data_IF_032517567167
#
_entry.id   IF_032517567167
#
_cell.length_a   1.000
_cell.length_b   1.000
_cell.length_c   1.000
_cell.angle_alpha   90.00
_cell.angle_beta   90.00
_cell.angle_gamma   90.00
#
_symmetry.space_group_name_H-M   'P 1'
#
loop_
_entity.id
_entity.type
_entity.pdbx_description
1 polymer ?
#
# COMPACT_ATOMS: atom_id res chain seq x y z
N UNK A 1 0.22 67.81 -36.94
CA UNK A 1 -0.46 66.64 -36.77
C UNK A 1 -0.11 66.07 -35.81
N UNK A 2 0.29 66.47 -35.10
CA UNK A 2 0.66 66.22 -33.62
C UNK A 2 0.48 65.99 -32.27
N UNK A 3 -0.84 66.09 -31.99
CA UNK A 3 -1.11 65.61 -30.42
C UNK A 3 -2.43 65.27 -29.84
N UNK A 4 -2.81 63.86 -31.33
CA UNK A 4 -3.99 63.43 -30.65
C UNK A 4 -3.18 61.88 -30.77
N UNK A 5 -2.08 61.69 -30.12
CA UNK A 5 -1.54 60.27 -30.73
C UNK A 5 -0.86 59.82 -29.42
N UNK A 6 -1.29 60.75 -28.29
CA UNK A 6 -0.49 60.62 -26.88
C UNK A 6 -1.24 59.99 -25.57
N UNK A 7 -2.77 60.10 -25.91
CA UNK A 7 -3.82 59.63 -24.91
C UNK A 7 -4.61 57.89 -25.26
N UNK A 8 -3.64 57.18 -25.58
CA UNK A 8 -4.28 55.93 -26.09
C UNK A 8 -2.70 54.91 -25.83
N UNK A 9 -2.12 55.31 -25.26
CA UNK A 9 -1.22 54.12 -24.44
C UNK A 9 -1.14 54.60 -22.71
N UNK A 10 -2.37 54.48 -22.05
CA UNK A 10 -2.20 54.14 -20.74
C UNK A 10 -3.82 53.67 -20.30
N UNK A 11 -4.51 52.78 -21.25
CA UNK A 11 -4.99 51.67 -20.15
C UNK A 11 -4.47 51.26 -20.02
N UNK A 12 -3.76 50.93 -18.28
CA UNK A 12 -3.11 50.18 -17.61
C UNK A 12 -3.82 48.83 -17.40
N UNK A 13 -3.81 47.56 -17.67
CA UNK A 13 -4.50 46.09 -17.37
C UNK A 13 -4.09 45.95 -15.96
N UNK A 14 -5.11 47.28 -15.11
CA UNK A 14 -5.25 46.26 -14.10
C UNK A 14 -5.76 44.82 -14.16
N UNK A 15 -4.39 44.14 -14.00
CA UNK A 15 -4.85 42.63 -13.93
C UNK A 15 -5.77 43.14 -12.54
N UNK A 16 -7.07 42.91 -12.26
CA UNK A 16 -7.22 42.37 -10.74
C UNK A 16 -6.62 40.85 -10.66
N UNK A 17 -5.76 41.16 -9.80
CA UNK A 17 -5.34 39.83 -9.57
C UNK A 17 -6.70 39.03 -8.46
N UNK A 18 -7.35 38.74 -9.45
CA UNK A 18 -8.49 37.48 -8.66
C UNK A 18 -7.99 36.45 -8.39
N UNK A 19 -8.41 36.15 -6.92
CA UNK A 19 -7.75 34.64 -6.70
C UNK A 19 -9.00 34.03 -6.92
N UNK A 20 -8.95 32.66 -7.99
CA UNK A 20 -9.75 31.76 -8.73
C UNK A 20 -9.32 30.91 -7.95
N UNK A 21 -10.53 29.48 -7.57
CA UNK A 21 -10.31 28.32 -7.07
C UNK A 21 -8.92 27.56 -7.69
N UNK A 22 -8.29 27.84 -8.56
CA UNK A 22 -6.91 27.34 -9.26
C UNK A 22 -5.72 27.74 -8.20
N UNK A 23 -6.00 29.08 -8.15
CA UNK A 23 -5.24 29.78 -7.20
C UNK A 23 -4.58 29.16 -6.02
N UNK A 24 -6.31 29.00 -5.13
CA UNK A 24 -6.38 28.66 -3.68
C UNK A 24 -6.00 27.24 -3.71
N UNK A 25 -6.55 26.23 -4.82
CA UNK A 25 -5.79 24.70 -5.43
C UNK A 25 -4.31 24.74 -5.18
N UNK A 26 -3.72 25.45 -5.59
CA UNK A 26 -2.04 25.33 -6.18
C UNK A 26 -1.61 25.37 -4.59
N UNK A 27 -1.99 26.28 -4.21
CA UNK A 27 -1.54 26.84 -2.80
C UNK A 27 -1.51 25.55 -1.11
N UNK A 28 -2.75 25.48 -1.64
CA UNK A 28 -3.65 23.96 -0.51
C UNK A 28 -2.64 23.13 -1.12
N UNK A 29 -2.56 22.46 -2.21
CA UNK A 29 -1.94 21.08 -2.79
C UNK A 29 -0.34 21.40 -2.32
N UNK A 30 0.18 22.58 -2.47
CA UNK A 30 1.68 23.03 -1.62
C UNK A 30 1.72 22.28 -0.97
N UNK A 31 1.01 23.10 0.74
CA UNK A 31 1.17 22.48 2.09
C UNK A 31 0.37 21.49 2.61
N UNK A 32 -0.27 20.82 1.67
CA UNK A 32 -0.89 19.46 2.39
C UNK A 32 -0.19 18.08 1.63
N UNK A 33 0.45 18.73 -0.04
CA UNK A 33 1.15 17.53 -0.50
C UNK A 33 0.03 16.92 -1.15
N UNK A 34 -1.09 17.16 -1.62
CA UNK A 34 -2.15 16.68 -2.11
C UNK A 34 -3.07 17.35 -3.40
N UNK A 35 -2.52 16.75 -4.47
CA UNK A 35 -3.42 17.60 -5.98
C UNK A 35 -4.55 17.76 -5.20
N UNK A 36 -5.35 19.59 -5.13
CA UNK A 36 -6.73 20.08 -5.17
C UNK A 36 -7.84 19.97 -6.34
N UNK A 37 -6.71 19.87 -6.98
CA UNK A 37 -7.35 20.58 -8.69
C UNK A 37 -8.65 19.70 -9.73
N UNK A 38 -9.47 18.94 -8.70
CA UNK A 38 -10.50 18.01 -9.39
C UNK A 38 -11.19 17.01 -8.54
N UNK A 39 -11.73 17.84 -6.83
CA UNK A 39 -12.42 17.06 -6.18
C UNK A 39 -14.21 17.22 -6.39
N UNK A 40 -14.17 16.61 -7.10
CA UNK A 40 -16.02 16.54 -7.65
C UNK A 40 -15.49 14.77 -8.40
N UNK A 41 -15.79 15.49 -9.78
CA UNK A 41 -16.25 14.54 -10.96
C UNK A 41 -14.75 13.01 -10.67
N UNK A 42 -13.73 13.83 -10.44
CA UNK A 42 -12.18 12.78 -10.39
C UNK A 42 -12.19 11.98 -9.23
N UNK A 43 -12.48 12.32 -8.61
CA UNK A 43 -12.91 12.12 -7.17
C UNK A 43 -13.92 10.29 -6.84
N UNK A 44 -15.21 10.60 -7.54
CA UNK A 44 -15.71 9.84 -7.77
C UNK A 44 -15.36 8.88 -8.55
N UNK A 45 -14.81 9.12 -9.56
CA UNK A 45 -14.34 8.42 -10.69
C UNK A 45 -13.01 7.42 -10.44
N UNK A 46 -12.53 8.09 -9.71
CA UNK A 46 -10.99 7.35 -8.66
C UNK A 46 -11.52 6.19 -7.88
N UNK A 47 -12.95 6.28 -7.10
CA UNK A 47 -13.61 5.99 -6.04
C UNK A 47 -13.98 4.48 -6.57
N UNK A 48 -15.04 4.67 -7.69
CA UNK A 48 -14.94 3.77 -8.51
C UNK A 48 -13.98 2.98 -9.31
N UNK A 49 -13.02 3.37 -9.57
CA UNK A 49 -11.69 2.38 -10.14
C UNK A 49 -10.94 2.16 -9.35
N UNK A 50 -10.89 2.46 -7.90
CA UNK A 50 -9.99 2.25 -6.67
C UNK A 50 -9.65 0.44 -6.15
N UNK A 51 -10.27 -0.60 -6.51
CA UNK A 51 -10.75 -1.93 -6.66
C UNK A 51 -9.85 -2.17 -7.74
N UNK A 52 -9.69 -1.66 -8.73
CA UNK A 52 -8.72 -2.11 -10.01
C UNK A 52 -7.63 -1.84 -9.72
N UNK A 53 -7.41 -0.55 -9.70
CA UNK A 53 -6.14 -0.11 -9.41
C UNK A 53 -5.40 -0.79 -8.11
N UNK A 54 -6.24 -1.01 -6.58
CA UNK A 54 -5.67 -1.59 -5.68
C UNK A 54 -5.35 -3.40 -6.01
N UNK A 55 -6.03 -3.76 -6.35
CA UNK A 55 -5.67 -5.17 -7.33
C UNK A 55 -4.54 -5.38 -8.29
N UNK A 56 -4.01 -4.34 -8.78
CA UNK A 56 -2.90 -4.14 -9.73
C UNK A 56 -1.82 -4.39 -8.81
N UNK A 57 -1.44 -4.16 -7.42
CA UNK A 57 -0.80 -3.74 -6.54
C UNK A 57 -0.86 -4.94 -5.42
N UNK A 58 -2.05 -5.21 -5.15
CA UNK A 58 -2.24 -6.48 -4.24
C UNK A 58 -3.10 -7.86 -4.79
N UNK A 59 -1.96 -8.80 -4.37
CA UNK A 59 -2.49 -10.09 -5.22
C UNK A 59 -3.59 -10.84 -4.15
N UNK A 60 -4.49 -11.71 -4.66
CA UNK A 60 -5.46 -12.65 -4.00
C UNK A 60 -5.98 -12.00 -2.80
N UNK A 61 -6.12 -11.12 -3.08
CA UNK A 61 -7.16 -10.40 -1.93
C UNK A 61 -8.18 -9.40 -1.96
N UNK A 62 -9.12 -9.84 -3.23
CA UNK A 62 -10.04 -9.52 -3.74
C UNK A 62 -11.49 -8.73 -2.76
N UNK A 63 -11.75 -9.66 -1.95
CA UNK A 63 -12.93 -9.33 -1.25
C UNK A 63 -12.10 -8.16 0.12
N UNK A 64 -11.30 -8.28 0.30
CA UNK A 64 -10.35 -7.15 0.93
C UNK A 64 -10.23 -5.83 0.20
N UNK A 65 -10.13 -5.73 -0.72
CA UNK A 65 -9.91 -4.13 -1.74
C UNK A 65 -11.79 -4.17 -1.77
N UNK A 66 -12.47 -5.15 -2.17
CA UNK A 66 -13.94 -4.35 -2.32
C UNK A 66 -15.06 -4.43 -1.24
N UNK A 67 -14.48 -4.76 -0.26
CA UNK A 67 -15.14 -4.24 0.84
C UNK A 67 -14.49 -3.15 1.53
N UNK A 68 -13.68 -2.39 1.08
CA UNK A 68 -12.85 -0.85 1.67
C UNK A 68 -14.21 -0.41 1.37
N UNK A 69 -15.10 0.02 1.81
CA UNK A 69 -16.20 0.89 1.63
C UNK A 69 -15.61 2.72 1.66
N UNK A 70 -15.09 3.26 0.93
CA UNK A 70 -14.46 4.59 1.53
C UNK A 70 -15.52 5.75 1.19
N UNK A 71 -15.83 6.71 1.88
CA UNK A 71 -16.59 7.90 1.73
C UNK A 71 -17.89 7.18 1.93
N UNK A 72 -18.79 6.01 3.03
CA UNK A 72 -19.80 6.25 3.83
C UNK A 72 -19.48 5.86 4.97
N UNK A 73 -18.58 6.83 5.53
CA UNK A 73 -18.54 7.04 6.72
C UNK A 73 -19.50 8.49 7.67
N UNK A 74 -19.39 8.06 8.73
CA UNK A 74 -20.69 9.09 9.12
C UNK A 74 -19.70 10.11 9.39
N UNK A 75 -20.67 11.53 8.51
CA UNK A 75 -20.07 13.31 9.32
C UNK A 75 -19.54 13.03 10.66
N UNK A 76 -18.73 13.57 10.94
CA UNK A 76 -17.48 13.68 12.17
C UNK A 76 -16.52 12.48 12.08
N UNK A 77 -16.87 11.07 11.82
CA UNK A 77 -15.89 9.95 11.94
C UNK A 77 -14.38 10.44 11.10
N UNK A 78 -13.67 9.30 11.58
CA UNK A 78 -12.73 9.25 9.85
C UNK A 78 -13.58 8.69 8.76
N UNK A 79 -12.78 9.30 7.76
CA UNK A 79 -13.32 8.89 6.17
C UNK A 79 -13.27 6.84 5.85
N UNK A 80 -12.30 6.06 6.91
CA UNK A 80 -12.70 5.02 6.56
C UNK A 80 -11.96 4.27 7.84
N UNK A 81 -12.32 3.22 8.33
CA UNK A 81 -12.02 2.66 10.08
C UNK A 81 -11.68 1.44 9.52
N UNK A 82 -10.57 0.65 9.64
CA UNK A 82 -10.76 -1.02 9.43
C UNK A 82 -9.62 -1.72 9.96
N UNK A 83 -10.41 -2.99 10.36
CA UNK A 83 -9.52 -3.79 11.28
C UNK A 83 -8.94 -4.99 10.19
N UNK A 84 -7.65 -5.27 9.78
CA UNK A 84 -7.04 -6.23 9.04
C UNK A 84 -6.56 -7.26 9.96
N UNK A 85 -7.04 -8.45 9.40
CA UNK A 85 -6.86 -9.68 10.04
C UNK A 85 -5.93 -10.84 9.25
N UNK A 86 -5.26 -11.17 9.82
CA UNK A 86 -4.80 -12.73 9.12
C UNK A 86 -3.39 -12.86 9.18
N UNK A 87 -2.44 -13.59 8.53
CA UNK A 87 -0.99 -14.01 8.64
C UNK A 87 -0.37 -12.46 8.49
N UNK A 88 0.93 -12.75 8.83
CA UNK A 88 2.25 -12.12 8.73
C UNK A 88 2.54 -12.28 7.06
N UNK A 89 2.51 -11.52 6.14
CA UNK A 89 3.08 -11.07 5.03
C UNK A 89 1.75 -11.22 3.68
N UNK A 90 1.01 -11.57 4.17
CA UNK A 90 -0.27 -11.48 3.28
C UNK A 90 -0.78 -10.06 2.41
N UNK A 91 -0.06 -9.25 2.68
CA UNK A 91 -0.35 -7.95 1.90
C UNK A 91 -1.07 -6.74 2.96
N UNK A 92 -1.37 -7.09 4.01
CA UNK A 92 -1.83 -6.00 4.85
C UNK A 92 -1.28 -4.85 4.94
N UNK A 93 -0.05 -4.39 5.23
CA UNK A 93 0.51 -3.46 4.97
C UNK A 93 0.38 -2.71 3.49
N UNK A 94 0.69 -3.67 2.49
CA UNK A 94 0.84 -3.33 0.91
C UNK A 94 -0.48 -2.74 0.79
N UNK A 95 -1.54 -3.03 0.89
CA UNK A 95 -3.00 -2.70 0.93
C UNK A 95 -3.26 -1.06 1.64
N UNK A 96 -2.62 -0.83 2.52
CA UNK A 96 -2.94 0.22 3.26
C UNK A 96 -1.73 1.37 2.57
N UNK A 97 -0.45 0.84 1.98
CA UNK A 97 0.40 1.73 1.11
C UNK A 97 -0.52 2.13 -0.13
N UNK A 98 -0.91 1.18 -1.02
CA UNK A 98 -1.59 1.31 -1.95
C UNK A 98 -2.70 2.30 -1.78
N UNK A 99 -3.52 2.02 -0.76
CA UNK A 99 -4.82 3.70 -0.06
C UNK A 99 -4.27 4.53 0.03
N UNK A 100 -3.04 4.45 0.16
CA UNK A 100 -2.35 5.64 0.56
C UNK A 100 -1.88 6.39 -1.05
N UNK A 101 -1.29 6.14 -2.07
CA UNK A 101 -1.05 6.42 -3.23
C UNK A 101 -2.17 6.77 -3.65
N UNK A 102 -2.83 6.35 -3.93
CA UNK A 102 -4.45 5.80 -4.90
C UNK A 102 -5.15 7.01 -4.34
N UNK A 103 -5.56 7.58 -3.39
CA UNK A 103 -6.37 8.04 -2.40
C UNK A 103 -5.63 10.09 -2.17
N UNK A 104 -4.68 9.23 -1.49
CA UNK A 104 -3.70 10.76 -1.36
C UNK A 104 -2.84 11.47 -2.04
N UNK A 105 -2.56 10.40 -3.42
CA UNK A 105 -1.48 10.30 -4.10
C UNK A 105 0.19 9.99 -3.97
N UNK A 106 -0.08 9.83 -2.60
CA UNK A 106 1.69 9.28 -2.17
C UNK A 106 1.84 8.46 -0.84
N UNK A 107 2.46 7.26 -1.34
CA UNK A 107 2.93 6.25 -0.18
C UNK A 107 2.83 7.17 0.80
N UNK A 108 3.91 8.13 0.60
CA UNK A 108 4.39 8.97 2.03
C UNK A 108 3.48 9.93 3.46
N UNK A 109 1.92 9.48 2.46
CA UNK A 109 1.09 9.59 3.28
C UNK A 109 0.37 8.18 4.49
N UNK A 110 1.08 7.21 4.27
CA UNK A 110 0.86 6.40 5.28
C UNK A 110 1.41 6.80 6.45
N UNK A 111 0.92 7.02 7.45
CA UNK A 111 1.58 7.57 9.04
C UNK A 111 1.48 6.16 9.30
N UNK A 112 2.60 5.16 9.52
CA UNK A 112 2.52 4.09 10.58
C UNK A 112 3.31 3.68 11.63
N UNK A 113 2.34 3.43 12.45
CA UNK A 113 2.71 3.30 13.90
C UNK A 113 2.76 2.22 14.49
N UNK A 114 3.86 1.72 15.03
CA UNK A 114 3.56 -0.06 15.88
C UNK A 114 3.32 -0.33 17.29
N UNK A 115 2.62 -1.02 17.17
CA UNK A 115 1.27 -1.20 18.68
C UNK A 115 2.78 -1.60 19.13
N UNK A 116 3.22 -2.63 19.09
CA UNK A 116 4.34 -3.58 19.98
C UNK A 116 5.41 -2.06 21.25
N UNK A 117 5.41 -1.12 20.36
CA UNK A 117 6.28 0.02 21.47
C UNK A 117 5.12 0.60 22.28
N UNK A 118 4.13 0.08 22.39
CA UNK A 118 2.72 0.65 23.00
C UNK A 118 2.11 -0.23 24.09
N UNK A 119 2.66 -1.17 24.57
CA UNK A 119 2.78 -2.23 25.71
C UNK A 119 2.04 -1.69 26.62
N UNK A 120 2.51 -0.87 27.15
CA UNK A 120 2.30 -0.11 28.26
C UNK A 120 1.84 1.19 28.52
N UNK A 121 0.76 0.65 29.48
CA UNK A 121 -0.02 2.09 29.87
C UNK A 121 0.76 4.01 29.48
N UNK A 122 1.93 3.94 30.02
CA UNK A 122 2.82 4.59 30.24
C UNK A 122 3.12 5.64 28.76
N UNK A 123 3.42 4.53 27.94
CA UNK A 123 3.20 4.92 26.49
C UNK A 123 2.18 5.93 25.63
N UNK A 124 0.97 6.21 26.36
CA UNK A 124 -0.02 7.13 25.79
C UNK A 124 0.46 8.21 25.47
N UNK A 125 1.25 8.98 26.77
CA UNK A 125 1.86 9.89 26.60
C UNK A 125 3.21 10.35 25.28
N UNK A 126 3.59 8.74 25.04
CA UNK A 126 4.09 8.83 23.56
C UNK A 126 3.86 9.40 22.11
N UNK A 127 2.14 8.50 22.28
CA UNK A 127 1.35 8.78 21.15
C UNK A 127 0.49 10.17 21.24
N UNK A 128 -0.04 10.69 22.30
CA UNK A 128 -0.70 11.90 22.33
C UNK A 128 0.00 13.39 22.66
N UNK A 129 1.13 13.20 23.46
CA UNK A 129 2.12 13.98 24.03
C UNK A 129 1.98 14.24 25.45
N UNK A 130 3.19 14.59 26.18
CA UNK A 130 3.32 14.58 27.47
C UNK A 130 2.94 16.09 27.92
N UNK A 131 2.06 15.81 29.04
CA UNK A 131 1.77 16.76 29.59
C UNK A 131 2.51 18.05 30.13
N UNK A 132 2.03 19.81 30.69
CA UNK A 132 2.93 20.50 30.81
C UNK A 132 3.94 20.37 31.81
N UNK A 133 5.09 20.06 32.07
CA UNK A 133 5.94 20.10 33.19
C UNK A 133 6.19 18.49 33.91
N UNK A 134 6.19 17.55 32.76
CA UNK A 134 6.63 16.35 32.48
C UNK A 134 8.00 16.22 31.90
N UNK A 135 8.50 14.87 32.00
CA UNK A 135 9.78 15.16 31.16
C UNK A 135 9.12 14.36 30.07
N UNK A 136 10.17 14.91 28.85
CA UNK A 136 9.45 14.89 27.42
C UNK A 136 8.79 15.88 26.95
N UNK A 137 7.78 16.92 27.60
CA UNK A 137 7.39 18.07 27.67
C UNK A 137 7.34 18.77 26.11
N UNK A 138 8.50 18.91 25.77
CA UNK A 138 8.97 19.59 24.36
C UNK A 138 8.79 18.29 23.22
N UNK A 139 8.77 17.50 23.47
CA UNK A 139 8.33 16.07 22.39
C UNK A 139 6.72 16.20 22.01
N UNK A 140 5.97 16.55 20.84
CA UNK A 140 4.58 16.64 20.88
C UNK A 140 4.62 15.01 20.35
N UNK A 141 3.14 14.71 20.42
CA UNK A 141 2.73 13.15 20.29
C UNK A 141 2.81 13.19 18.46
N UNK A 142 3.24 11.43 19.11
CA UNK A 142 3.72 10.66 17.81
C UNK A 142 3.09 10.61 16.60
N UNK A 143 1.73 10.43 17.22
CA UNK A 143 0.26 10.47 16.35
C UNK A 143 -0.22 11.51 16.01
N UNK A 144 -0.41 12.33 17.09
CA UNK A 144 -0.89 13.77 17.01
C UNK A 144 -0.26 14.85 16.57
N UNK A 145 1.11 14.82 16.38
CA UNK A 145 1.93 16.18 15.63
C UNK A 145 2.03 15.13 13.92
N UNK A 146 2.01 14.05 13.61
CA UNK A 146 2.12 13.55 12.47
C UNK A 146 0.23 14.20 11.62
N UNK A 147 -0.53 13.75 12.00
CA UNK A 147 -1.30 13.77 12.13
C UNK A 147 -2.06 15.15 11.84
N UNK A 148 -1.84 15.91 12.62
CA UNK A 148 -1.75 17.63 12.50
C UNK A 148 -0.92 18.01 11.29
N UNK A 149 0.15 17.60 11.27
CA UNK A 149 1.18 18.29 9.69
C UNK A 149 0.34 17.73 8.57
N UNK A 150 -0.70 16.17 8.39
CA UNK A 150 -0.80 15.58 7.17
C UNK A 150 -2.32 15.03 7.68
N UNK A 151 -3.79 15.92 7.98
CA UNK A 151 -4.63 15.71 7.87
C UNK A 151 -5.80 14.73 7.49
N UNK A 152 -4.60 14.49 5.69
CA UNK A 152 -5.19 13.84 4.99
C UNK A 152 -4.34 12.43 4.82
N UNK A 153 -4.58 11.34 5.58
CA UNK A 153 -3.35 10.39 5.35
C UNK A 153 -4.01 9.08 6.00
N UNK A 154 -3.53 7.89 5.73
CA UNK A 154 -3.82 6.49 5.93
C UNK A 154 -3.26 6.12 7.56
N UNK A 155 -3.40 5.85 8.28
CA UNK A 155 -3.00 6.15 10.02
C UNK A 155 -3.03 4.36 9.84
N UNK A 156 -1.83 3.50 9.80
CA UNK A 156 -1.93 2.28 9.55
C UNK A 156 -0.74 1.57 11.80
N UNK A 157 -1.60 1.42 12.42
CA UNK A 157 -2.07 0.76 13.45
C UNK A 157 -1.53 -0.31 13.23
N UNK A 158 -0.03 -0.99 13.44
CA UNK A 158 0.42 -2.43 12.58
C UNK A 158 0.43 -2.99 13.95
N UNK A 159 0.12 -4.24 14.17
CA UNK A 159 -0.22 -5.30 15.61
C UNK A 159 -0.91 -4.62 16.68
N UNK A 160 -2.00 -4.29 16.22
CA UNK A 160 -2.88 -3.56 17.60
C UNK A 160 -3.05 -4.32 18.90
N UNK A 161 -3.27 -5.73 18.17
CA UNK A 161 -3.45 -6.71 19.95
C UNK A 161 -1.83 -6.46 20.76
N UNK A 162 -0.74 -5.64 20.35
CA UNK A 162 0.06 -5.72 21.24
C UNK A 162 0.03 -4.17 22.21
N UNK A 163 -0.72 -3.87 21.95
CA UNK A 163 -0.78 -2.61 22.88
C UNK A 163 -1.43 -2.22 23.97
N UNK A 164 -1.78 -1.52 25.14
CA UNK A 164 -1.62 -1.57 25.91
C UNK A 164 -3.49 -1.11 25.90
N UNK A 165 -4.48 -1.64 27.26
CA UNK A 165 -5.81 -1.04 26.96
C UNK A 165 -5.95 0.14 27.00
N UNK A 166 -5.13 0.94 27.78
CA UNK A 166 -5.20 2.35 27.92
C UNK A 166 -5.10 3.16 26.45
N UNK A 167 -3.84 2.70 25.43
CA UNK A 167 -3.60 2.92 24.13
C UNK A 167 -4.94 2.72 23.34
N UNK A 168 -5.74 1.74 23.64
CA UNK A 168 -6.67 1.24 22.56
C UNK A 168 -8.18 2.30 22.91
N UNK A 169 -8.33 2.32 24.73
CA UNK A 169 -9.11 3.73 24.58
C UNK A 169 -9.27 5.05 23.41
N UNK A 170 -7.79 5.76 23.49
CA UNK A 170 -7.58 7.03 22.93
C UNK A 170 -7.93 6.00 21.44
N UNK A 171 -8.17 5.09 20.44
CA UNK A 171 -8.64 4.87 19.34
C UNK A 171 -9.89 5.06 19.15
N UNK A 172 -10.56 4.61 20.65
CA UNK A 172 -12.43 4.61 20.37
C UNK A 172 -12.48 5.75 20.65
N UNK A 173 -12.17 6.43 21.05
CA UNK A 173 -12.09 8.69 20.82
C UNK A 173 -11.86 8.80 19.70
N UNK A 174 -11.05 8.75 18.54
CA UNK A 174 -11.02 8.86 17.58
C UNK A 174 -11.70 8.30 16.34
N UNK A 175 -12.76 6.95 16.80
CA UNK A 175 -13.33 6.43 16.13
C UNK A 175 -14.70 6.95 15.82
N UNK A 176 -15.16 7.48 17.27
CA UNK A 176 -16.18 8.03 17.59
C UNK A 176 -16.71 9.47 17.29
N UNK A 177 -15.41 10.17 17.21
CA UNK A 177 -15.50 11.84 17.23
C UNK A 177 -14.75 12.49 16.36
N UNK A 178 -13.67 11.19 15.55
CA UNK A 178 -13.18 12.02 14.48
C UNK A 178 -12.09 13.23 15.42
N UNK A 179 -11.65 13.23 16.31
CA UNK A 179 -10.89 14.31 16.78
C UNK A 179 -9.78 13.22 18.02
N UNK A 180 -8.72 13.98 18.35
CA UNK A 180 -8.35 13.58 19.71
C UNK A 180 -7.70 15.16 19.98
N UNK A 181 -7.97 14.86 21.39
CA UNK A 181 -6.68 16.32 21.91
C UNK A 181 -5.75 15.98 22.36
N UNK A 182 -4.89 16.38 22.11
CA UNK A 182 -3.39 16.62 22.99
C UNK A 182 -3.24 16.62 24.28
N UNK A 183 -1.98 16.33 24.66
CA UNK A 183 -2.05 16.61 26.45
C UNK A 183 -1.69 18.48 26.28
N UNK A 184 -1.42 18.91 25.18
CA UNK A 184 -1.35 20.54 25.51
C UNK A 184 -2.81 21.83 25.31
N UNK A 185 -4.06 20.42 25.19
CA UNK A 185 -5.05 21.24 24.50
C UNK A 185 -5.22 21.60 23.58
N UNK A 186 -4.31 20.60 22.50
CA UNK A 186 -4.87 21.23 20.84
C UNK A 186 -5.58 20.17 20.76
N UNK A 187 -6.74 20.41 19.82
CA UNK A 187 -7.57 19.43 18.99
C UNK A 187 -6.90 18.61 17.63
N UNK A 188 -6.90 17.62 17.37
CA UNK A 188 -6.71 17.01 16.17
C UNK A 188 -7.46 16.45 15.79
N UNK A 189 -7.63 16.90 14.34
CA UNK A 189 -8.85 16.21 13.35
C UNK A 189 -8.30 14.66 12.46
N UNK A 190 -9.17 13.38 12.41
CA UNK A 190 -9.06 12.32 12.03
C UNK A 190 -9.99 12.54 10.87
N UNK A 191 -10.77 13.38 11.21
CA UNK A 191 -12.25 13.28 9.81
C UNK A 191 -12.00 12.76 8.14
N UNK A 192 -10.61 13.33 8.16
CA UNK A 192 -9.82 13.48 6.55
C UNK A 192 -8.70 12.19 6.41
N UNK A 193 -9.00 11.33 7.54
CA UNK A 193 -8.14 10.21 7.55
C UNK A 193 -8.38 8.88 7.08
N UNK A 194 -7.73 7.63 7.09
CA UNK A 194 -8.49 6.72 6.70
C UNK A 194 -7.78 5.31 8.20
N UNK A 195 -8.87 5.31 8.77
CA UNK A 195 -7.65 4.29 10.13
C UNK A 195 -7.66 3.18 9.28
N UNK A 196 -6.58 2.41 9.90
CA UNK A 196 -6.14 0.93 9.71
C UNK A 196 -5.59 0.17 10.66
N UNK A 197 -6.22 -0.64 11.36
CA UNK A 197 -5.54 -1.38 12.40
C UNK A 197 -4.87 -3.06 12.07
N UNK A 198 -4.20 -3.21 12.19
CA UNK A 198 -3.32 -4.68 11.97
C UNK A 198 -3.60 -6.09 12.93
N UNK A 199 -4.24 -7.30 12.82
CA UNK A 199 -3.27 -7.77 13.88
C UNK A 199 -3.35 -9.04 12.95
N UNK A 200 -2.19 -10.02 13.21
CA UNK A 200 -1.86 -11.49 13.44
C UNK A 200 -3.38 -12.33 13.71
N UNK A 201 -3.98 -12.46 14.28
CA UNK A 201 -5.09 -13.06 15.12
C UNK A 201 -5.83 -13.74 13.40
N UNK A 202 -6.96 -14.37 13.39
CA UNK A 202 -7.86 -15.42 12.81
C UNK A 202 -7.16 -16.27 12.18
N UNK A 203 -6.10 -16.54 11.61
CA UNK A 203 -4.98 -17.66 10.96
C UNK A 203 -5.18 -19.05 11.38
N UNK A 204 -6.02 -19.14 12.22
CA UNK A 204 -5.87 -20.56 13.07
C UNK A 204 -7.60 -21.60 12.36
N UNK A 205 -8.07 -21.31 11.43
CA UNK A 205 -9.27 -21.78 10.85
C UNK A 205 -8.12 -22.70 9.75
N UNK A 206 -8.57 -23.94 9.69
CA UNK A 206 -8.22 -24.84 8.42
C UNK A 206 -8.55 -24.74 7.56
N UNK A 207 -7.83 -24.62 6.38
CA UNK A 207 -8.11 -24.58 4.82
C UNK A 207 -9.48 -24.98 4.25
N UNK A 208 -9.85 -26.21 5.29
CA UNK A 208 -11.46 -26.97 4.68
C UNK A 208 -12.62 -26.00 5.16
N UNK A 209 -12.46 -24.87 6.55
CA UNK A 209 -13.36 -24.15 6.84
C UNK A 209 -13.18 -23.41 6.33
N UNK A 210 -12.93 -22.61 5.37
CA UNK A 210 -12.78 -21.36 4.87
C UNK A 210 -13.50 -21.78 3.48
N UNK A 211 -13.67 -22.45 2.65
CA UNK A 211 -15.02 -22.89 1.69
C UNK A 211 -16.24 -22.83 1.96
N UNK A 212 -16.58 -22.89 3.45
CA UNK A 212 -17.72 -23.00 3.73
C UNK A 212 -18.72 -22.19 4.56
N UNK A 213 -17.50 -20.69 4.72
CA UNK A 213 -17.81 -20.12 6.22
C UNK A 213 -18.80 -18.88 5.38
N UNK A 214 -20.22 -18.56 5.50
CA UNK A 214 -21.19 -17.66 5.06
C UNK A 214 -20.34 -16.39 5.81
N UNK A 215 -20.18 -15.76 4.83
CA UNK A 215 -19.74 -14.08 5.13
C UNK A 215 -20.15 -13.21 6.44
N UNK A 216 -21.32 -14.17 7.01
CA UNK A 216 -22.26 -12.87 8.52
C UNK A 216 -21.87 -13.87 9.43
N UNK A 217 -21.08 -14.56 9.45
CA UNK A 217 -20.96 -14.89 11.17
C UNK A 217 -19.73 -14.09 11.81
N UNK A 218 -19.74 -13.99 12.90
CA UNK A 218 -18.91 -12.96 13.91
C UNK A 218 -18.18 -14.40 14.17
N UNK A 219 -16.21 -14.26 13.67
CA UNK A 219 -15.91 -15.65 14.54
C UNK A 219 -15.15 -15.28 16.04
N UNK A 220 -16.05 -16.20 16.55
CA UNK A 220 -15.73 -16.52 18.16
C UNK A 220 -13.77 -16.11 18.85
N UNK A 221 -13.29 -16.01 17.40
CA UNK A 221 -11.66 -15.65 17.92
C UNK A 221 -10.93 -14.56 18.18
N UNK A 222 -12.09 -13.34 17.13
CA UNK A 222 -12.15 -11.76 16.97
C UNK A 222 -12.60 -11.21 18.57
N UNK A 223 -13.53 -11.69 18.55
CA UNK A 223 -13.89 -11.27 20.52
C UNK A 223 -13.30 -11.61 21.71
N UNK A 224 -12.72 -12.73 21.33
CA UNK A 224 -12.01 -13.19 22.53
C UNK A 224 -10.84 -11.85 22.99
N UNK A 225 -10.54 -11.17 22.03
CA UNK A 225 -8.82 -10.51 21.66
C UNK A 225 -9.51 -9.43 21.85
N UNK A 226 -10.65 -8.57 21.10
CA UNK A 226 -11.29 -7.47 21.08
C UNK A 226 -11.89 -6.62 21.33
N UNK A 227 -12.07 -6.03 22.35
CA UNK A 227 -13.58 -5.83 22.97
C UNK A 227 -14.47 -5.77 21.67
N UNK A 228 -15.90 -5.77 22.12
CA UNK A 228 -16.60 -5.46 20.96
C UNK A 228 -17.16 -4.31 21.04
N UNK A 229 -16.88 -3.15 21.57
CA UNK A 229 -16.86 -2.15 22.03
C UNK A 229 -15.90 -1.33 20.39
N UNK A 230 -14.76 -1.86 20.25
CA UNK A 230 -13.81 -1.20 19.38
C UNK A 230 -14.05 -2.13 18.01
N UNK A 231 -14.94 -3.30 17.99
CA UNK A 231 -15.01 -3.36 16.89
C UNK A 231 -16.59 -3.12 15.98
N UNK A 232 -17.22 -2.78 17.04
CA UNK A 232 -18.69 -1.74 16.39
C UNK A 232 -18.64 -0.24 16.17
N UNK A 233 -17.88 0.07 16.41
CA UNK A 233 -16.90 1.66 15.63
C UNK A 233 -16.27 1.53 14.66
N UNK A 234 -16.03 0.54 13.82
CA UNK A 234 -14.95 0.00 13.04
C UNK A 234 -16.24 0.08 11.64
N UNK A 235 -15.99 0.56 10.76
CA UNK A 235 -16.35 0.29 9.15
C UNK A 235 -16.62 -0.64 8.83
N UNK A 236 -15.28 -1.79 9.05
CA UNK A 236 -15.55 -3.08 8.54
C UNK A 236 -14.59 -3.73 8.67
N UNK A 237 -14.42 -5.18 9.10
CA UNK A 237 -13.53 -5.97 9.34
C UNK A 237 -13.38 -6.57 8.34
N UNK A 238 -11.61 -6.61 7.77
CA UNK A 238 -11.01 -7.52 6.86
C UNK A 238 -10.10 -8.55 7.11
N UNK A 239 -10.98 -9.90 6.61
CA UNK A 239 -10.20 -11.11 6.70
C UNK A 239 -9.17 -11.17 5.55
N UNK A 240 -7.60 -11.26 5.45
CA UNK A 240 -7.15 -12.06 4.59
C UNK A 240 -6.66 -13.15 4.82
N UNK A 241 -6.25 -13.34 3.65
CA UNK A 241 -6.22 -15.07 3.38
C UNK A 241 -4.60 -15.32 3.13
N UNK A 242 -4.27 -16.80 3.86
CA UNK A 242 -3.11 -17.25 3.37
C UNK A 242 -3.03 -16.99 1.35
N UNK A 243 -1.63 -16.59 1.05
CA UNK A 243 -1.81 -16.50 -0.68
C UNK A 243 -1.32 -18.03 -0.71
N UNK A 244 -2.10 -18.62 -2.32
CA UNK A 244 -1.73 -19.19 -2.68
C UNK A 244 -0.42 -19.63 -3.33
N UNK A 245 0.17 -20.56 -3.95
CA UNK A 245 1.46 -20.93 -4.53
C UNK A 245 1.63 -19.97 -5.97
N UNK A 246 0.36 -19.90 -6.64
CA UNK A 246 0.43 -19.07 -8.00
C UNK A 246 0.56 -17.67 -7.70
N UNK A 247 -0.57 -17.37 -6.22
CA UNK A 247 0.08 -15.75 -6.00
C UNK A 247 1.12 -14.96 -5.35
N UNK A 248 1.57 -16.43 -4.91
CA UNK A 248 3.59 -15.72 -4.54
C UNK A 248 4.18 -16.02 -5.54
N UNK A 249 4.29 -16.76 -6.72
CA UNK A 249 4.84 -16.53 -7.56
C UNK A 249 4.31 -15.03 -8.29
N UNK A 250 3.07 -14.74 -7.99
CA UNK A 250 2.87 -13.13 -9.12
C UNK A 250 3.18 -12.02 -7.92
N UNK A 251 3.13 -12.58 -6.87
CA UNK A 251 3.56 -11.30 -5.92
C UNK A 251 4.99 -11.28 -5.88
N UNK A 252 5.97 -12.55 -6.27
CA UNK A 252 7.44 -12.30 -6.66
C UNK A 252 7.99 -11.71 -8.09
N UNK A 253 6.85 -11.91 -8.54
CA UNK A 253 7.75 -11.18 -10.10
C UNK A 253 6.80 -9.70 -10.08
N UNK A 254 5.75 -9.30 -9.74
CA UNK A 254 5.48 -7.63 -9.77
C UNK A 254 6.31 -7.15 -8.47
N UNK A 255 6.70 -7.70 -7.26
CA UNK A 255 7.04 -6.12 -7.24
C UNK A 255 9.12 -6.62 -6.35
N UNK A 256 9.04 -7.84 -6.21
CA UNK A 256 10.71 -8.26 -5.59
C UNK A 256 11.50 -8.37 -7.10
N UNK A 257 11.24 -8.77 -8.22
CA UNK A 257 12.18 -8.85 -9.73
C UNK A 257 12.31 -7.36 -10.04
N UNK A 258 11.29 -7.24 -9.99
CA UNK A 258 10.96 -5.54 -10.53
C UNK A 258 11.82 -4.37 -9.52
N UNK A 259 12.09 -4.53 -8.40
CA UNK A 259 12.84 -3.42 -7.89
C UNK A 259 13.89 -3.93 -7.89
N UNK A 260 14.42 -5.59 -7.48
CA UNK A 260 15.71 -6.08 -7.98
C UNK A 260 16.26 -5.53 -9.65
N UNK A 261 15.37 -5.46 -10.47
CA UNK A 261 16.08 -5.74 -11.88
C UNK A 261 16.18 -3.81 -12.09
N UNK A 262 15.28 -2.71 -11.16
CA UNK A 262 15.62 -1.66 -11.36
C UNK A 262 16.84 -1.32 -11.25
N UNK A 263 17.38 -1.82 -9.88
CA UNK A 263 18.54 -1.45 -9.18
C UNK A 263 20.02 -1.99 -10.25
N UNK A 264 19.67 -3.01 -10.77
CA UNK A 264 20.64 -3.77 -11.44
C UNK A 264 20.95 -2.89 -12.85
N UNK A 265 19.70 -2.50 -13.28
CA UNK A 265 20.19 -1.64 -14.64
C UNK A 265 20.41 -0.16 -14.05
N UNK A 266 20.31 0.35 -12.89
CA UNK A 266 21.25 1.61 -12.56
C UNK A 266 22.73 1.46 -12.59
N UNK A 267 22.86 0.18 -13.12
CA UNK A 267 24.29 -0.43 -12.94
C UNK A 267 24.59 -0.87 -14.57
N UNK A 268 23.79 -0.92 -15.05
CA UNK A 268 23.70 -1.26 -17.00
C UNK A 268 23.22 -2.74 -17.26
N UNK A 269 22.76 -3.57 -16.11
CA UNK A 269 22.72 -4.85 -16.19
C UNK A 269 20.95 -5.40 -15.97
N UNK A 270 21.15 -5.80 -17.40
CA UNK A 270 19.55 -6.91 -17.03
C UNK A 270 19.74 -7.85 -15.97
N UNK A 271 18.30 -8.17 -16.25
CA UNK A 271 17.86 -9.49 -15.38
C UNK A 271 16.39 -9.73 -15.64
N UNK A 272 16.79 -10.92 -16.10
CA UNK A 272 15.39 -11.78 -16.01
C UNK A 272 15.56 -13.35 -15.01
N UNK A 273 14.08 -13.71 -14.30
CA UNK A 273 14.35 -14.76 -13.70
C UNK A 273 12.90 -15.62 -13.86
N UNK A 274 13.35 -17.17 -14.57
CA UNK A 274 12.18 -18.51 -14.93
C UNK A 274 11.45 -18.31 -13.85
N UNK A 275 10.68 -18.95 -14.19
CA UNK A 275 9.12 -19.11 -13.49
C UNK A 275 9.78 -20.50 -12.35
N UNK A 276 10.75 -21.71 -13.33
CA UNK A 276 11.39 -22.77 -12.51
C UNK A 276 12.52 -21.80 -11.70
N UNK A 277 13.16 -21.16 -11.63
CA UNK A 277 14.05 -20.30 -10.82
C UNK A 277 13.15 -19.71 -9.64
N UNK A 278 11.62 -19.45 -10.22
CA UNK A 278 10.78 -18.93 -8.63
C UNK A 278 10.05 -19.59 -7.58
N UNK A 279 9.91 -21.08 -8.67
CA UNK A 279 9.41 -22.27 -8.02
C UNK A 279 10.65 -22.97 -7.00
N UNK A 280 11.68 -22.78 -7.76
CA UNK A 280 12.60 -23.34 -6.66
C UNK A 280 13.06 -23.14 -5.69
N UNK A 281 12.87 -21.25 -5.36
CA UNK A 281 13.24 -20.46 -4.57
C UNK A 281 12.00 -20.86 -3.44
N UNK A 282 10.66 -20.84 -4.14
CA UNK A 282 9.21 -21.33 -3.43
C UNK A 282 9.23 -22.41 -2.66
N UNK A 283 10.11 -23.77 -2.98
CA UNK A 283 9.71 -24.50 -2.59
C UNK A 283 11.02 -24.65 -1.29
N UNK A 284 11.94 -23.69 -1.55
CA UNK A 284 12.98 -24.16 -0.09
C UNK A 284 12.77 -22.76 0.89
N UNK A 285 11.87 -22.10 0.24
CA UNK A 285 11.47 -21.00 1.25
C UNK A 285 10.25 -21.41 2.40
N UNK A 286 9.79 -20.79 3.51
CA UNK A 286 8.82 -21.14 4.32
C UNK A 286 7.80 -20.48 3.59
N UNK A 287 6.03 -20.76 3.47
CA UNK A 287 5.05 -20.26 2.72
C UNK A 287 4.41 -18.94 3.72
N UNK A 288 5.59 -18.03 4.06
CA UNK A 288 5.88 -16.82 3.90
C UNK A 288 5.82 -15.62 3.33
N UNK A 289 5.54 -15.03 2.30
CA UNK A 289 5.61 -14.26 1.32
C UNK A 289 7.19 -12.95 1.86
N UNK A 290 7.16 -12.97 3.09
CA UNK A 290 8.32 -12.19 3.29
C UNK A 290 9.81 -12.67 3.36
N UNK A 291 9.62 -14.23 3.91
CA UNK A 291 10.42 -15.28 4.07
C UNK A 291 11.17 -15.83 2.58
N UNK A 292 10.20 -15.99 1.68
CA UNK A 292 10.38 -15.87 0.07
C UNK A 292 11.08 -14.48 -0.42
N UNK A 293 10.81 -12.92 -0.36
CA UNK A 293 11.09 -12.57 -1.09
C UNK A 293 13.02 -12.02 -0.21
N UNK A 294 12.90 -12.01 0.53
CA UNK A 294 14.52 -11.96 1.18
C UNK A 294 15.71 -13.19 0.46
N UNK A 295 14.84 -14.28 0.83
CA UNK A 295 15.80 -15.32 0.05
C UNK A 295 15.99 -15.17 -1.37
N UNK A 296 15.01 -14.76 -2.21
CA UNK A 296 15.22 -14.45 -3.54
C UNK A 296 16.11 -13.67 -3.98
N UNK A 297 15.85 -12.60 -3.46
CA UNK A 297 16.78 -11.16 -3.16
C UNK A 297 18.09 -11.43 -2.60
N UNK A 298 18.23 -11.85 -1.63
CA UNK A 298 19.55 -12.66 -1.08
C UNK A 298 20.75 -13.64 -2.00
N UNK A 299 19.70 -14.70 -2.62
CA UNK A 299 20.33 -15.64 -3.55
C UNK A 299 21.21 -15.50 -5.01
N UNK A 300 20.19 -14.07 -5.49
CA UNK A 300 20.47 -13.43 -6.79
C UNK A 300 21.42 -12.58 -6.76
N UNK A 301 21.18 -11.72 -5.55
CA UNK A 301 21.73 -10.16 -5.38
C UNK A 301 23.04 -10.87 -5.28
N UNK A 302 23.30 -11.89 -4.50
CA UNK A 302 24.54 -12.47 -3.72
C UNK A 302 25.21 -13.35 -4.95
N UNK A 303 24.37 -13.87 -5.57
CA UNK A 303 25.21 -14.47 -6.44
C UNK A 303 26.09 -13.41 -7.62
N UNK A 304 25.19 -12.67 -8.06
CA UNK A 304 25.34 -11.64 -9.25
C UNK A 304 26.76 -11.21 -8.41
N UNK A 305 26.44 -10.56 -7.39
CA UNK A 305 27.70 -9.61 -6.76
C UNK A 305 28.95 -10.17 -6.78
N UNK A 306 28.83 -11.40 -6.69
CA UNK A 306 30.23 -12.32 -6.83
C UNK A 306 30.34 -12.26 -8.35
N UNK A 307 29.80 -12.44 -9.05
CA UNK A 307 29.79 -12.53 -10.70
C UNK A 307 30.66 -11.05 -11.17
N UNK A 308 30.08 -9.67 -10.51
CA UNK A 308 30.91 -8.50 -10.92
C UNK A 308 32.04 -8.74 -9.98
N UNK A 309 32.37 -9.09 -8.74
CA UNK A 309 33.58 -9.21 -8.56
C UNK A 309 35.24 -10.01 -8.87
N UNK A 310 34.25 -10.95 -9.76
CA UNK A 310 34.93 -12.03 -10.66
C UNK A 310 35.25 -11.20 -11.86
N UNK A 311 34.65 -10.45 -12.46
CA UNK A 311 34.49 -9.70 -13.77
C UNK A 311 34.16 -10.88 -14.38
N UNK A 312 33.02 -11.62 -13.94
CA UNK A 312 32.05 -12.45 -14.94
C UNK A 312 30.61 -11.56 -15.38
N UNK A 313 30.41 -10.50 -14.89
CA UNK A 313 29.61 -9.70 -15.40
C UNK A 313 30.07 -8.02 -15.23
N UNK A 314 29.98 -7.53 -16.08
CA UNK A 314 30.18 -6.24 -16.91
C UNK A 314 29.01 -5.49 -17.33
N UNK A 315 29.06 -4.03 -17.59
CA UNK A 315 28.00 -3.32 -17.87
C UNK A 315 27.47 -3.60 -19.08
N UNK A 316 26.62 -3.87 -19.45
CA UNK A 316 25.52 -4.24 -21.12
C UNK A 316 25.27 -5.80 -20.51
N UNK A 317 25.42 -6.45 -19.43
CA UNK A 317 25.01 -7.80 -19.20
C UNK A 317 24.20 -8.09 -19.29
N UNK A 318 23.52 -9.06 -19.84
CA UNK A 318 21.86 -9.79 -19.60
C UNK A 318 22.17 -11.11 -18.59
N UNK A 319 21.88 -11.07 -17.71
CA UNK A 319 21.36 -12.37 -16.38
C UNK A 319 20.21 -12.68 -16.49
N UNK A 320 20.27 -14.30 -16.97
CA UNK A 320 19.06 -14.87 -16.95
C UNK A 320 19.13 -15.79 -15.77
N UNK A 321 18.28 -15.79 -14.68
CA UNK A 321 18.58 -17.02 -13.84
C UNK A 321 17.27 -18.22 -14.31
N UNK A 322 17.64 -19.01 -14.02
CA UNK A 322 16.91 -20.48 -14.29
C UNK A 322 17.02 -21.49 -13.32
N UNK A 323 15.97 -22.49 -12.84
CA UNK A 323 16.69 -23.44 -12.32
C UNK A 323 17.69 -25.02 -12.67
N UNK A 324 18.61 -25.62 -12.41
CA UNK A 324 19.13 -26.40 -12.86
C UNK A 324 18.52 -27.42 -12.71
N UNK A 325 17.80 -28.34 -14.18
CA UNK A 325 16.91 -29.68 -14.55
C UNK A 325 18.33 -30.99 -14.02
N UNK A 326 18.15 -31.46 -13.15
CA UNK A 326 19.14 -32.96 -11.95
C UNK A 326 19.81 -32.52 -10.91
N UNK A 327 19.38 -30.94 -10.29
CA UNK A 327 19.88 -31.54 -8.95
C UNK A 327 19.01 -32.04 -7.51
N UNK A 328 19.06 -32.32 -6.82
CA UNK A 328 18.52 -32.81 -5.69
C UNK A 328 17.66 -32.10 -5.02
N UNK A 329 18.67 -30.72 -5.35
CA UNK A 329 18.49 -29.51 -4.49
C UNK A 329 17.71 -28.05 -5.16
N UNK A 330 17.63 -28.20 -6.44
CA UNK A 330 16.97 -27.13 -6.54
C UNK A 330 17.73 -26.06 -7.59
N UNK A 331 18.70 -26.06 -7.56
CA UNK A 331 20.51 -24.87 -7.86
C UNK A 331 20.20 -23.66 -8.33
N UNK A 332 19.84 -22.22 -8.85
CA UNK A 332 20.05 -21.62 -9.59
C UNK A 332 21.04 -21.51 -10.24
N UNK A 333 21.02 -21.22 -11.75
CA UNK A 333 22.15 -21.38 -13.03
C UNK A 333 21.81 -19.85 -12.88
N UNK A 334 23.02 -19.25 -13.38
CA UNK A 334 22.84 -17.86 -13.70
C UNK A 334 23.69 -18.09 -15.17
N UNK A 335 23.37 -17.85 -16.66
CA UNK A 335 23.73 -17.36 -17.71
C UNK A 335 23.57 -16.02 -18.10
N UNK A 336 24.92 -15.68 -18.02
CA UNK A 336 25.00 -14.30 -18.69
C UNK A 336 25.23 -14.40 -20.22
N UNK A 337 24.25 -13.05 -20.72
CA UNK A 337 24.48 -13.28 -22.00
C UNK A 337 25.23 -11.86 -22.20
N UNK A 338 26.47 -11.46 -23.18
CA UNK A 338 27.06 -10.65 -23.38
C UNK A 338 26.20 -9.76 -24.83
N UNK A 339 25.78 -8.43 -24.53
CA UNK A 339 25.28 -7.96 -25.59
C UNK A 339 26.23 -7.47 -26.42
N UNK A 340 27.28 -7.99 -27.69
CA UNK A 340 28.68 -7.93 -28.07
C UNK A 340 29.05 -8.83 -28.56
N UNK A 341 28.45 -9.91 -29.40
CA UNK A 341 28.95 -10.76 -30.51
C UNK A 341 27.61 -11.02 -31.48
N UNK A 342 28.10 -10.51 -32.60
CA UNK A 342 26.91 -9.85 -33.87
C UNK A 342 25.58 -11.16 -34.13
N UNK A 343 25.01 -11.19 -34.25
CA UNK A 343 23.92 -11.38 -34.78
C UNK A 343 22.13 -11.18 -34.43
N UNK A 344 22.14 -9.93 -35.37
CA UNK A 344 20.06 -9.48 -35.78
C UNK A 344 19.97 -9.17 -34.62
N UNK A 345 19.04 -7.95 -35.27
CA UNK A 345 18.70 -6.80 -34.81
C UNK A 345 17.50 -7.08 -33.80
N UNK A 346 17.64 -6.90 -32.08
CA UNK A 346 16.84 -6.45 -31.54
C UNK A 346 16.85 -5.18 -30.43
N UNK A 347 15.76 -4.34 -31.14
CA UNK A 347 15.34 -3.23 -30.49
C UNK A 347 15.58 -3.37 -28.54
N UNK A 348 16.48 -2.25 -28.32
CA UNK A 348 16.10 -2.11 -26.60
C UNK A 348 15.06 -2.01 -26.54
N UNK A 349 13.91 -2.99 -26.26
CA UNK A 349 12.64 -3.26 -25.98
C UNK A 349 12.42 -2.71 -24.29
N UNK A 350 12.26 -1.52 -24.07
CA UNK A 350 11.68 -1.48 -22.62
C UNK A 350 10.45 -2.29 -22.19
N UNK A 351 10.34 -3.56 -22.62
CA UNK A 351 9.11 -4.19 -22.48
C UNK A 351 9.80 -6.02 -21.63
N UNK A 352 8.96 -5.03 -20.38
CA UNK A 352 8.80 -6.26 -19.43
C UNK A 352 7.50 -6.34 -20.13
N UNK A 353 7.45 -7.84 -20.72
CA UNK A 353 6.75 -8.13 -20.96
C UNK A 353 5.37 -8.54 -19.86
N UNK A 354 4.22 -8.28 -19.63
CA UNK A 354 3.10 -8.86 -18.26
C UNK A 354 2.47 -9.95 -19.26
N UNK A 355 3.26 -11.26 -19.06
CA UNK A 355 2.24 -12.06 -19.67
C UNK A 355 1.25 -12.43 -19.37
N UNK A 356 0.16 -11.78 -19.04
CA UNK A 356 -1.41 -11.77 -18.16
C UNK A 356 -1.82 -11.58 -20.01
N UNK A 357 -2.26 -12.85 -19.99
CA UNK A 357 -3.35 -12.92 -21.17
C UNK A 357 -4.79 -12.68 -20.24
N UNK A 358 -5.33 -12.15 -20.28
CA UNK A 358 -6.76 -12.02 -20.12
C UNK A 358 -7.57 -13.03 -20.32
N UNK A 359 -7.82 -14.16 -19.59
CA UNK A 359 -8.87 -15.12 -19.98
C UNK A 359 -10.15 -14.45 -19.53
N UNK A 360 -11.07 -13.83 -20.90
CA UNK A 360 -11.93 -13.28 -21.15
C UNK A 360 -12.76 -14.25 -20.99
N UNK A 361 -13.92 -14.93 -19.59
CA UNK A 361 -14.62 -16.09 -19.42
C UNK A 361 -16.36 -15.11 -19.89
N UNK A 362 -16.61 -14.65 -20.92
CA UNK A 362 -18.10 -14.61 -21.28
C UNK A 362 -18.75 -15.65 -21.64
N UNK A 363 -19.48 -15.36 -20.47
CA UNK A 363 -20.71 -16.71 -20.20
C UNK A 363 -22.02 -16.12 -20.53
N UNK A 364 -22.26 -15.97 -21.58
CA UNK A 364 -23.81 -15.81 -21.78
C UNK A 364 -25.08 -16.03 -21.00
N UNK A 365 -25.58 -14.43 -20.91
CA UNK A 365 -26.91 -14.60 -20.59
C UNK A 365 -27.86 -14.88 -21.89
N UNK A 366 -28.00 -15.98 -22.17
CA UNK A 366 -29.35 -16.63 -23.27
C UNK A 366 -30.77 -16.24 -22.58
N UNK A 367 -31.23 -15.56 -23.44
CA UNK A 367 -32.79 -15.15 -24.20
C UNK A 367 -33.59 -16.91 -23.39
N UNK A 368 -34.78 -16.50 -22.66
CA UNK A 368 -35.75 -17.44 -22.86
C UNK A 368 -37.19 -16.51 -22.73
N UNK A 369 -37.50 -15.35 -23.74
CA UNK A 369 -39.09 -14.99 -23.54
C UNK A 369 -39.50 -15.76 -24.71
N UNK A 370 -40.25 -16.77 -24.43
CA UNK A 370 -41.74 -16.88 -24.54
C UNK A 370 -42.20 -18.07 -24.04
N UNK A 371 -43.39 -17.55 -23.74
CA UNK A 371 -44.84 -18.65 -23.74
C UNK A 371 -45.22 -19.52 -22.60
N UNK A 372 -45.72 -19.71 -21.81
CA UNK A 372 -47.16 -19.52 -21.64
C UNK A 372 -47.81 -18.67 -20.34
#
# INVERSE_FOLDING_TARGET
MDRRKKNQQQQGIKEEKVVGPDHIAQIVSKWTGIPVASLGEDERKKLLELPRLLHRRVVGQEEAVVRSRLGLGNPGQPSGSFLFLGPTGVGKTELAKALAEQLFGNEKMLVRIDMSEYASSSSVTRLVGSAPGTQGHERGGQLTDRVRQRPYSVVLFNEVKKADAAVLNVFLQILDDGRLTDSHGRTVDFTSTIIIMTSNLGARHSPESARTASPRMPRPSTTAHFKPELINRLTETVVFRPLSGEQLRKVARRMQLRAMAARLAEKGIGLEVTDVAIDAVLARSSDQVRAYGRCLQKEVMTRISKMVVREEVDDDCYVVVDAGKGNEEGELVFTVDKQGDGSEENEPASAFVDGDGEEEEAEAAGEESSRD
#
